data_IF_610873675982
#
_entry.id   IF_610873675982
#
_cell.length_a   1.000
_cell.length_b   1.000
_cell.length_c   1.000
_cell.angle_alpha   90.00
_cell.angle_beta   90.00
_cell.angle_gamma   90.00
#
_symmetry.space_group_name_H-M   'P 1'
#
loop_
_entity.id
_entity.type
_entity.pdbx_description
1 polymer ?
#
# COMPACT_ATOMS: atom_id res chain seq x y z
N UNK A 1 18.45 12.74 -8.38
CA UNK A 1 18.35 11.04 -8.31
C UNK A 1 20.32 10.97 -8.18
N UNK A 2 20.47 10.06 -7.68
CA UNK A 2 22.33 9.83 -7.69
C UNK A 2 22.64 9.72 -8.97
N UNK A 3 23.70 10.13 -9.45
CA UNK A 3 24.78 9.70 -10.49
C UNK A 3 25.36 7.98 -10.10
N UNK A 4 25.36 7.23 -11.32
CA UNK A 4 25.90 5.99 -11.33
C UNK A 4 27.76 6.49 -10.94
N UNK A 5 28.02 5.57 -9.73
CA UNK A 5 29.41 5.97 -9.37
C UNK A 5 29.61 4.99 -8.91
N UNK A 6 30.73 4.47 -7.99
CA UNK A 6 31.10 3.61 -7.04
C UNK A 6 30.78 3.37 -6.10
N UNK A 7 30.34 4.39 -5.84
CA UNK A 7 30.14 4.49 -4.51
C UNK A 7 28.32 4.52 -4.42
N UNK A 8 27.76 4.66 -5.71
CA UNK A 8 26.16 4.60 -5.43
C UNK A 8 26.05 2.76 -5.74
N UNK A 9 26.84 2.53 -6.22
CA UNK A 9 26.64 1.00 -6.67
C UNK A 9 26.94 0.26 -5.10
N UNK A 10 27.84 0.85 -4.64
CA UNK A 10 28.28 0.16 -2.88
C UNK A 10 27.12 0.53 -2.32
N UNK A 11 26.48 1.20 -2.17
CA UNK A 11 25.17 1.57 -1.73
C UNK A 11 24.16 0.70 -1.59
N UNK A 12 24.04 0.29 -3.09
CA UNK A 12 23.04 -0.81 -3.77
C UNK A 12 23.28 -2.06 -3.28
N UNK A 13 24.68 -2.33 -3.41
CA UNK A 13 25.06 -3.80 -2.61
C UNK A 13 24.88 -3.77 -1.19
N UNK A 14 24.78 -2.53 -0.42
CA UNK A 14 25.02 -3.06 1.10
C UNK A 14 23.33 -2.87 1.36
N UNK A 15 22.64 -1.82 0.83
CA UNK A 15 21.26 -2.04 0.68
C UNK A 15 20.61 -3.36 0.46
N UNK A 16 20.76 -3.82 -0.54
CA UNK A 16 20.08 -4.93 -1.06
C UNK A 16 20.71 -6.67 -0.29
N UNK A 17 21.73 -6.19 -0.14
CA UNK A 17 22.60 -7.12 0.82
C UNK A 17 21.63 -7.21 2.82
N UNK A 18 21.60 -6.51 3.01
CA UNK A 18 20.76 -6.51 4.27
C UNK A 18 19.43 -6.48 4.33
N UNK A 19 18.66 -6.28 2.95
CA UNK A 19 17.53 -6.94 3.02
C UNK A 19 17.26 -8.10 3.12
N UNK A 20 17.90 -8.72 1.75
CA UNK A 20 18.02 -10.19 1.56
C UNK A 20 18.25 -11.24 2.25
N UNK A 21 19.27 -10.76 3.33
CA UNK A 21 19.62 -11.60 4.51
C UNK A 21 18.73 -11.11 5.64
N UNK A 22 17.99 -10.61 6.12
CA UNK A 22 16.82 -10.25 7.03
C UNK A 22 15.86 -11.04 6.42
N UNK A 23 15.53 -10.93 5.03
CA UNK A 23 14.71 -11.75 4.35
C UNK A 23 14.50 -13.15 5.05
N UNK A 24 15.67 -14.22 4.35
CA UNK A 24 16.53 -15.44 4.87
C UNK A 24 16.37 -15.21 6.53
N UNK A 25 17.26 -14.68 7.35
CA UNK A 25 17.23 -14.90 9.15
C UNK A 25 15.47 -14.83 9.03
N UNK A 26 14.63 -14.27 9.34
CA UNK A 26 13.01 -14.23 9.41
C UNK A 26 12.79 -15.28 8.73
N UNK A 27 12.84 -15.75 7.90
CA UNK A 27 12.03 -17.01 7.05
C UNK A 27 12.64 -18.08 7.90
N UNK A 28 14.24 -18.78 8.44
CA UNK A 28 14.38 -19.81 8.92
C UNK A 28 14.25 -19.34 10.41
N UNK A 29 14.54 -18.53 10.83
CA UNK A 29 13.67 -18.35 12.69
C UNK A 29 12.49 -18.72 12.44
N UNK A 30 11.11 -18.70 12.00
CA UNK A 30 10.04 -18.52 11.37
C UNK A 30 9.59 -17.99 12.57
N UNK A 31 9.84 -16.48 12.69
CA UNK A 31 9.25 -15.08 13.13
C UNK A 31 7.57 -14.83 12.63
N UNK A 32 6.51 -15.69 12.25
CA UNK A 32 5.37 -15.09 11.89
C UNK A 32 4.65 -13.76 12.18
N UNK A 33 4.89 -13.65 13.39
CA UNK A 33 4.17 -12.30 14.17
C UNK A 33 5.11 -10.74 13.29
N UNK A 34 6.34 -10.80 13.30
CA UNK A 34 6.93 -9.87 13.34
C UNK A 34 7.88 -9.70 11.56
N UNK A 35 7.88 -10.97 10.89
CA UNK A 35 9.51 -11.36 9.80
C UNK A 35 8.51 -10.29 8.98
N UNK A 36 7.24 -9.80 8.67
CA UNK A 36 6.99 -8.71 7.48
C UNK A 36 7.59 -7.37 7.91
N UNK A 37 7.00 -7.02 9.14
CA UNK A 37 7.47 -5.83 9.46
C UNK A 37 9.21 -5.59 10.19
N UNK A 38 9.90 -6.59 10.29
CA UNK A 38 11.27 -6.57 10.68
C UNK A 38 11.88 -6.42 9.17
N UNK A 39 11.25 -7.14 8.01
CA UNK A 39 11.45 -6.55 6.32
C UNK A 39 11.87 -5.46 5.95
N UNK A 40 10.70 -5.00 6.28
CA UNK A 40 9.94 -3.59 6.42
C UNK A 40 11.06 -2.63 6.98
N UNK A 41 11.41 -2.98 7.97
CA UNK A 41 12.02 -2.10 8.58
C UNK A 41 13.80 -1.94 8.27
N UNK A 42 14.07 -3.13 7.70
CA UNK A 42 15.46 -3.01 7.61
C UNK A 42 15.59 -2.41 5.98
N UNK A 43 14.20 -2.41 5.18
CA UNK A 43 14.20 -1.53 4.02
C UNK A 43 14.49 0.03 4.14
N UNK A 44 13.16 -0.21 4.79
CA UNK A 44 12.94 1.82 5.49
C UNK A 44 14.48 2.19 5.97
N UNK A 45 15.33 1.60 6.92
CA UNK A 45 16.42 2.12 7.76
C UNK A 45 17.53 2.63 6.64
N UNK A 46 17.73 1.55 5.75
CA UNK A 46 18.52 1.50 4.52
C UNK A 46 18.54 2.49 3.11
N UNK A 47 16.87 2.87 3.01
CA UNK A 47 16.97 3.74 1.83
C UNK A 47 17.19 5.24 3.03
N UNK A 48 16.48 5.42 4.16
CA UNK A 48 17.10 6.96 4.60
C UNK A 48 18.87 6.57 4.90
N UNK A 49 19.14 5.64 5.53
CA UNK A 49 21.30 5.59 5.57
C UNK A 49 21.33 6.02 3.77
N UNK A 50 20.77 5.12 3.04
CA UNK A 50 21.87 5.46 2.25
C UNK A 50 21.30 6.06 0.57
N UNK A 51 19.59 6.11 0.60
CA UNK A 51 19.28 7.52 -0.47
C UNK A 51 20.13 8.69 -0.95
N UNK A 52 20.32 9.34 0.00
CA UNK A 52 21.15 10.10 -0.87
C UNK A 52 22.17 9.62 -1.07
N UNK A 53 22.77 8.62 -1.55
CA UNK A 53 24.41 8.01 -2.04
C UNK A 53 23.72 7.79 -3.46
N UNK A 54 22.54 6.61 -3.46
CA UNK A 54 22.20 6.19 -4.68
C UNK A 54 20.83 6.43 -5.49
N UNK A 55 20.04 6.85 -4.32
CA UNK A 55 18.22 6.56 -4.87
C UNK A 55 17.33 5.69 -3.68
N UNK A 56 18.68 4.61 -3.58
CA UNK A 56 18.29 3.15 -2.49
C UNK A 56 17.35 2.25 -3.60
N UNK A 57 17.44 2.03 -4.44
CA UNK A 57 16.22 1.39 -5.31
C UNK A 57 16.52 -0.08 -4.65
N UNK A 58 17.55 -0.78 -4.07
CA UNK A 58 17.65 -1.87 -3.71
C UNK A 58 16.79 -3.41 -4.15
N UNK A 59 16.72 -3.21 -5.42
CA UNK A 59 15.01 -3.67 -5.99
C UNK A 59 15.26 -3.77 -7.92
N UNK A 60 15.69 -4.82 -8.46
CA UNK A 60 15.82 -4.93 -10.02
C UNK A 60 14.43 -4.14 -10.38
N UNK A 61 12.92 -4.30 -10.45
CA UNK A 61 12.32 -4.01 -10.36
C UNK A 61 11.68 -2.62 -10.51
N UNK A 62 12.32 -2.00 -9.40
CA UNK A 62 12.26 -0.67 -8.98
C UNK A 62 13.56 0.11 -9.76
N UNK A 63 14.56 -0.19 -9.83
CA UNK A 63 15.80 0.28 -11.37
C UNK A 63 14.50 0.18 -12.54
N UNK A 64 14.05 -0.66 -12.88
CA UNK A 64 13.10 -0.41 -14.18
C UNK A 64 11.95 0.51 -14.12
N UNK A 65 11.51 0.41 -13.03
CA UNK A 65 10.48 1.29 -12.90
C UNK A 65 11.04 2.82 -13.01
N UNK A 66 11.83 3.25 -12.38
CA UNK A 66 12.41 4.52 -12.27
C UNK A 66 13.13 4.70 -13.72
N UNK A 67 13.87 3.61 -13.99
CA UNK A 67 14.29 3.73 -15.42
C UNK A 67 13.22 4.27 -16.43
N UNK A 68 11.73 3.04 -16.44
CA UNK A 68 10.82 3.26 -17.43
C UNK A 68 10.24 4.91 -17.49
N UNK A 69 10.26 5.17 -16.38
CA UNK A 69 10.10 6.76 -16.12
C UNK A 69 10.74 7.85 -16.59
N UNK A 70 11.75 7.39 -16.46
CA UNK A 70 12.82 8.82 -17.21
C UNK A 70 13.26 9.10 -15.67
N UNK A 71 13.70 8.63 -15.02
CA UNK A 71 13.85 9.17 -13.56
C UNK A 71 15.33 8.32 -13.30
N UNK A 72 16.17 8.06 -13.80
CA UNK A 72 17.29 7.66 -13.74
C UNK A 72 18.26 8.92 -14.10
N UNK A 73 18.99 9.15 -13.73
CA UNK A 73 20.07 10.19 -13.91
C UNK A 73 21.08 9.87 -15.26
N UNK A 74 21.80 9.05 -15.23
CA UNK A 74 22.29 8.19 -16.28
C UNK A 74 21.77 6.91 -16.89
N UNK A 75 19.93 7.05 -16.82
CA UNK A 75 19.48 6.33 -17.63
C UNK A 75 20.02 5.07 -17.37
N UNK A 76 19.78 4.09 -18.74
CA UNK A 76 19.58 2.41 -19.05
C UNK A 76 21.31 2.40 -18.50
N UNK A 77 22.14 2.85 -18.37
CA UNK A 77 23.51 2.40 -17.80
C UNK A 77 23.35 2.08 -16.49
N UNK A 78 22.74 3.26 -15.71
CA UNK A 78 22.56 3.15 -14.31
C UNK A 78 21.61 1.94 -13.74
N UNK A 79 20.71 1.30 -14.54
CA UNK A 79 19.63 0.40 -14.36
C UNK A 79 19.96 -0.76 -14.18
N UNK A 80 20.77 -0.49 -15.29
CA UNK A 80 21.60 -2.23 -15.44
C UNK A 80 22.57 -2.42 -14.71
N UNK A 81 23.98 -1.53 -14.62
CA UNK A 81 24.54 -1.55 -13.23
C UNK A 81 24.29 -1.94 -12.01
N UNK A 82 22.73 -1.11 -11.32
CA UNK A 82 22.17 -1.10 -9.98
C UNK A 82 21.61 -2.83 -9.85
N UNK A 83 21.17 -2.93 -11.31
CA UNK A 83 20.28 -4.40 -11.36
C UNK A 83 21.56 -5.80 -10.97
N UNK A 84 22.43 -5.76 -11.79
CA UNK A 84 23.72 -6.59 -11.64
C UNK A 84 24.09 -6.92 -10.09
N UNK A 85 24.44 -5.60 -9.72
CA UNK A 85 24.59 -5.13 -8.14
C UNK A 85 23.98 -5.71 -7.44
N UNK A 86 22.65 -5.10 -7.14
CA UNK A 86 21.66 -5.74 -6.41
C UNK A 86 21.54 -7.33 -6.35
N UNK A 87 21.66 -8.30 -7.72
CA UNK A 87 21.21 -9.75 -7.65
C UNK A 87 22.66 -10.13 -7.19
N UNK A 88 23.93 -9.71 -7.50
CA UNK A 88 24.80 -10.41 -6.43
C UNK A 88 24.94 -9.66 -5.09
N UNK A 89 24.63 -9.07 -4.68
CA UNK A 89 24.04 -8.52 -2.83
C UNK A 89 23.01 -10.13 -2.73
N UNK A 90 22.08 -10.19 -3.10
CA UNK A 90 20.97 -10.75 -3.02
C UNK A 90 21.75 -12.50 -2.51
N UNK A 91 22.97 -12.83 -3.99
CA UNK A 91 22.94 -14.23 -3.83
C UNK A 91 24.24 -14.16 -2.81
N UNK A 92 24.98 -13.22 -1.95
CA UNK A 92 26.12 -12.97 -1.23
C UNK A 92 24.94 -13.26 0.06
N UNK A 93 23.85 -12.48 0.11
CA UNK A 93 23.22 -12.14 1.71
C UNK A 93 22.47 -13.78 1.44
N UNK A 94 22.03 -14.89 0.57
CA UNK A 94 21.67 -16.06 0.37
C UNK A 94 22.29 -16.75 1.05
N UNK A 95 23.46 -17.19 1.00
CA UNK A 95 24.49 -17.39 0.80
C UNK A 95 24.87 -17.34 2.62
N UNK A 96 25.10 -15.99 3.33
CA UNK A 96 25.30 -15.67 4.32
C UNK A 96 24.33 -16.28 5.24
N UNK A 97 23.08 -16.32 5.17
CA UNK A 97 21.96 -16.64 6.11
C UNK A 97 21.88 -18.55 5.88
N UNK A 98 22.03 -19.25 4.95
CA UNK A 98 22.59 -20.56 4.81
C UNK A 98 23.56 -21.03 6.15
N UNK A 99 24.29 -20.18 5.57
CA UNK A 99 25.79 -20.41 6.15
C UNK A 99 25.41 -20.27 7.98
N UNK A 100 24.57 -19.38 8.19
CA UNK A 100 24.32 -18.54 9.34
C UNK A 100 23.02 -19.78 10.24
N UNK A 101 22.28 -20.35 9.16
CA UNK A 101 21.31 -21.37 10.02
C UNK A 101 21.58 -23.02 9.89
N UNK A 102 22.64 -22.94 8.73
CA UNK A 102 23.02 -24.39 8.21
C UNK A 102 21.51 -25.20 7.36
N UNK A 103 20.95 -24.06 7.11
CA UNK A 103 19.73 -24.27 6.54
C UNK A 103 19.33 -23.38 5.70
N UNK A 104 18.30 -23.85 4.25
CA UNK A 104 17.97 -23.44 3.35
C UNK A 104 16.31 -23.41 2.82
N UNK A 105 16.01 -22.53 2.36
CA UNK A 105 14.35 -22.78 1.94
C UNK A 105 14.72 -22.23 0.04
N UNK A 106 13.31 -22.75 -0.16
CA UNK A 106 13.27 -22.69 -2.05
C UNK A 106 11.86 -21.37 -1.95
N UNK A 107 11.87 -20.60 -2.88
CA UNK A 107 10.82 -19.80 -3.85
C UNK A 107 9.94 -20.63 -4.12
N UNK A 108 8.97 -19.84 -4.26
CA UNK A 108 7.74 -20.67 -4.82
C UNK A 108 6.07 -20.58 -4.40
N UNK A 109 5.23 -21.15 -5.63
CA UNK A 109 3.71 -21.19 -4.70
C UNK A 109 4.25 -21.49 -3.11
N UNK A 110 3.39 -21.42 -2.62
CA UNK A 110 3.32 -22.15 -0.65
C UNK A 110 2.20 -23.15 -0.95
N UNK A 111 2.32 -23.87 -0.03
CA UNK A 111 1.30 -25.15 0.01
C UNK A 111 -0.47 -24.71 0.15
N UNK A 112 -1.05 -25.19 -1.43
CA UNK A 112 -2.27 -24.79 -1.41
C UNK A 112 -3.21 -23.55 -2.50
N UNK A 113 -1.70 -23.25 -3.12
CA UNK A 113 -1.56 -22.49 -4.29
C UNK A 113 -1.02 -22.74 -5.04
N UNK A 114 -1.32 -22.47 -6.57
CA UNK A 114 -1.27 -22.49 -7.45
C UNK A 114 0.13 -21.63 -8.04
N UNK A 115 0.84 -21.86 -9.11
CA UNK A 115 1.98 -20.85 -9.86
C UNK A 115 1.24 -19.51 -10.23
N UNK A 116 -0.05 -19.37 -10.85
CA UNK A 116 -0.62 -18.30 -11.11
C UNK A 116 -1.15 -17.23 -10.29
N UNK A 117 -1.58 -18.08 -8.83
CA UNK A 117 -2.00 -17.39 -7.94
C UNK A 117 -0.79 -16.55 -7.07
N UNK A 118 0.33 -17.30 -6.87
CA UNK A 118 1.31 -16.58 -6.31
C UNK A 118 1.71 -15.68 -6.83
N UNK A 119 1.98 -15.37 -8.74
CA UNK A 119 2.06 -14.89 -9.57
C UNK A 119 1.40 -13.51 -10.22
N UNK A 120 0.36 -13.51 -9.43
CA UNK A 120 -0.60 -12.44 -9.26
C UNK A 120 -0.61 -11.56 -7.81
N UNK A 121 0.26 -12.37 -6.77
CA UNK A 121 0.71 -11.56 -5.82
C UNK A 121 1.63 -10.73 -5.75
N UNK A 122 2.81 -11.62 -6.56
CA UNK A 122 4.43 -11.10 -7.07
C UNK A 122 4.03 -9.91 -7.62
N UNK A 123 2.85 -9.84 -8.87
CA UNK A 123 2.30 -8.58 -9.57
C UNK A 123 2.32 -7.45 -8.87
N UNK A 124 0.93 -7.57 -8.38
CA UNK A 124 0.48 -6.52 -7.44
C UNK A 124 1.29 -5.58 -6.43
N UNK A 125 1.88 -6.82 -5.67
CA UNK A 125 2.54 -5.76 -4.66
C UNK A 125 3.73 -4.96 -4.99
N UNK A 126 4.62 -5.66 -5.98
CA UNK A 126 5.27 -5.42 -7.12
C UNK A 126 4.89 -4.40 -7.42
N UNK A 127 4.30 -3.58 -8.17
CA UNK A 127 2.95 -2.77 -8.84
C UNK A 127 3.15 -1.39 -7.32
N UNK A 128 2.45 -1.91 -6.13
CA UNK A 128 2.17 -1.42 -5.10
C UNK A 128 3.89 -0.82 -4.74
N UNK A 129 4.53 -1.56 -4.62
CA UNK A 129 6.21 -1.04 -4.39
C UNK A 129 6.99 -0.16 -5.41
N UNK A 130 6.71 -0.37 -6.43
CA UNK A 130 7.24 0.44 -7.76
C UNK A 130 6.48 1.93 -7.74
N UNK A 131 4.87 1.47 -7.39
CA UNK A 131 3.86 2.85 -8.12
C UNK A 131 3.91 3.69 -6.42
N UNK A 132 4.59 3.33 -5.17
CA UNK A 132 4.99 3.59 -4.15
C UNK A 132 6.52 4.66 -4.62
N UNK A 133 7.43 3.85 -4.84
CA UNK A 133 8.22 4.63 -5.06
C UNK A 133 8.20 5.86 -6.32
N UNK A 134 7.81 5.94 -6.95
CA UNK A 134 7.93 6.75 -8.23
C UNK A 134 6.93 8.20 -7.82
N UNK A 135 5.76 7.68 -6.60
CA UNK A 135 5.19 9.08 -6.16
C UNK A 135 5.76 9.49 -5.01
N UNK A 136 6.23 8.77 -3.97
CA UNK A 136 6.69 9.46 -3.42
C UNK A 136 8.30 9.78 -2.53
N UNK A 137 9.22 9.57 -3.74
CA UNK A 137 10.25 9.48 -3.74
C UNK A 137 11.01 10.12 -5.58
N UNK A 138 10.15 9.97 -6.50
CA UNK A 138 10.39 10.31 -8.05
C UNK A 138 9.59 10.97 -8.30
N UNK A 139 8.30 11.59 -7.65
CA UNK A 139 7.49 12.61 -8.30
C UNK A 139 7.91 13.89 -8.19
N UNK A 140 7.63 14.50 -8.93
CA UNK A 140 8.62 16.30 -8.75
C UNK A 140 7.39 17.24 -7.43
N UNK A 141 6.53 16.94 -7.33
CA UNK A 141 5.85 17.53 -6.32
C UNK A 141 6.09 16.93 -4.80
N UNK A 142 6.54 15.82 -4.95
CA UNK A 142 6.79 15.44 -3.53
C UNK A 142 8.35 14.85 -3.56
N UNK A 143 9.11 14.49 -4.67
CA UNK A 143 9.92 13.89 -4.45
C UNK A 143 11.82 14.99 -3.99
N UNK A 144 12.21 14.37 -3.03
CA UNK A 144 13.23 15.17 -2.01
C UNK A 144 12.64 16.30 -1.40
N UNK A 145 11.60 16.22 -1.08
CA UNK A 145 10.51 17.97 -0.35
C UNK A 145 9.84 17.24 0.91
N UNK A 146 9.74 15.48 0.70
CA UNK A 146 9.10 14.97 1.73
C UNK A 146 9.87 14.44 2.83
N UNK A 147 9.36 14.03 3.93
CA UNK A 147 10.39 13.10 4.66
C UNK A 147 9.74 11.06 4.77
N UNK A 148 8.62 10.98 4.54
CA UNK A 148 7.59 9.85 4.66
C UNK A 148 8.24 9.00 3.47
N UNK A 149 8.68 9.13 2.67
CA UNK A 149 9.13 8.53 1.38
C UNK A 149 10.06 7.06 1.77
N UNK A 150 10.70 7.23 3.04
CA UNK A 150 11.47 5.76 3.54
C UNK A 150 10.97 4.95 3.97
N UNK A 151 9.73 5.74 4.69
CA UNK A 151 8.62 5.04 5.86
C UNK A 151 7.40 3.96 4.52
N UNK A 152 7.34 4.97 3.79
CA UNK A 152 6.11 4.72 2.74
C UNK A 152 6.43 3.38 1.56
N UNK A 153 7.85 3.52 1.50
CA UNK A 153 8.16 2.40 0.70
C UNK A 153 8.54 0.98 1.67
N UNK A 154 8.95 1.17 2.90
CA UNK A 154 9.17 0.12 3.38
C UNK A 154 7.91 -0.68 3.75
N UNK A 155 6.60 0.34 4.19
CA UNK A 155 5.55 -0.42 4.39
C UNK A 155 4.36 -0.87 3.61
N UNK A 156 5.00 -0.71 2.29
CA UNK A 156 4.46 -1.44 1.11
C UNK A 156 4.74 -3.44 1.75
N UNK A 157 6.28 -3.51 2.31
CA UNK A 157 6.55 -4.73 2.84
C UNK A 157 5.16 -5.27 3.83
N UNK A 158 4.97 -4.15 4.90
CA UNK A 158 3.82 -4.75 5.55
C UNK A 158 2.93 -5.45 5.04
N UNK A 159 2.40 -4.43 3.98
CA UNK A 159 1.01 -4.45 3.28
C UNK A 159 1.38 -6.03 2.54
N UNK A 160 2.20 -6.41 2.16
CA UNK A 160 2.28 -7.29 0.92
C UNK A 160 2.86 -9.02 1.58
N UNK A 161 3.60 -8.77 2.67
CA UNK A 161 4.06 -9.50 3.22
C UNK A 161 3.11 -10.78 4.37
N UNK A 162 2.53 -9.67 4.79
CA UNK A 162 1.45 -10.36 5.09
C UNK A 162 0.33 -10.84 4.77
N UNK A 163 -0.65 -9.52 3.44
CA UNK A 163 -1.13 -9.79 2.57
C UNK A 163 -1.03 -10.69 1.77
N UNK A 164 -0.27 -11.28 1.01
CA UNK A 164 -0.07 -12.47 0.19
C UNK A 164 1.32 -13.49 0.36
N UNK A 165 2.33 -13.10 1.56
CA UNK A 165 2.96 -13.78 1.87
C UNK A 165 2.98 -15.89 1.59
N UNK A 166 1.66 -15.62 2.43
CA UNK A 166 1.03 -16.79 2.71
C UNK A 166 0.68 -17.34 1.64
N UNK A 167 0.27 -16.87 0.33
CA UNK A 167 0.30 -17.40 -1.29
C UNK A 167 1.84 -17.42 -2.14
N UNK A 168 2.49 -16.46 -2.00
CA UNK A 168 3.43 -16.49 -2.87
C UNK A 168 4.83 -16.60 -2.20
N UNK A 169 4.93 -16.41 -0.66
CA UNK A 169 6.41 -16.01 0.02
C UNK A 169 6.71 -14.76 -0.09
N UNK A 170 6.09 -13.65 -1.10
CA UNK A 170 6.32 -12.20 -0.46
C UNK A 170 7.70 -11.79 -0.99
N UNK A 171 8.09 -11.91 -2.45
CA UNK A 171 9.36 -11.79 -2.46
C UNK A 171 9.60 -10.10 -3.52
N UNK A 172 8.69 -9.90 -3.95
CA UNK A 172 8.57 -8.33 -4.77
C UNK A 172 9.97 -7.46 -4.96
N UNK A 173 10.78 -8.51 -5.37
CA UNK A 173 11.77 -7.86 -5.62
C UNK A 173 13.03 -9.04 -6.46
N UNK A 174 13.25 -8.94 -7.25
CA UNK A 174 13.98 -10.24 -8.56
C UNK A 174 15.07 -10.83 -7.42
N UNK A 175 16.00 -9.05 -7.14
CA UNK A 175 17.53 -10.09 -6.10
C UNK A 175 17.09 -11.08 -4.85
N UNK A 176 15.92 -10.40 -4.03
CA UNK A 176 15.55 -11.72 -3.64
C UNK A 176 15.30 -12.76 -3.95
N UNK A 177 14.37 -12.89 -4.97
CA UNK A 177 14.11 -14.09 -5.38
C UNK A 177 15.28 -15.43 -6.00
N UNK A 178 15.96 -14.27 -6.80
CA UNK A 178 17.01 -15.33 -7.43
C UNK A 178 17.94 -15.62 -6.27
N UNK A 179 18.36 -14.76 -5.39
CA UNK A 179 19.47 -14.99 -4.29
C UNK A 179 18.76 -16.35 -3.62
N UNK A 180 17.45 -16.75 -3.09
CA UNK A 180 17.04 -17.53 -2.29
C UNK A 180 17.14 -18.68 -3.32
N UNK A 181 16.37 -18.90 -4.30
CA UNK A 181 16.48 -20.05 -5.24
C UNK A 181 17.58 -20.79 -5.49
N UNK A 182 18.90 -19.54 -5.65
CA UNK A 182 20.24 -20.22 -5.91
C UNK A 182 20.68 -21.17 -4.92
N UNK A 183 20.73 -20.84 -3.54
CA UNK A 183 20.91 -21.07 -2.23
C UNK A 183 20.14 -22.79 -2.11
N UNK A 184 18.81 -22.54 -2.46
CA UNK A 184 17.56 -23.56 -1.95
C UNK A 184 17.83 -24.51 -3.00
N UNK A 185 18.15 -24.86 -4.18
CA UNK A 185 18.57 -25.66 -5.19
C UNK A 185 18.14 -26.78 -4.82
N UNK A 186 18.60 -27.51 -3.54
CA UNK A 186 18.10 -28.89 -3.19
C UNK A 186 16.49 -28.88 -3.04
N UNK A 187 15.93 -27.92 -2.48
CA UNK A 187 14.68 -27.85 -2.51
C UNK A 187 13.95 -27.01 -3.01
N UNK A 188 13.88 -27.09 -4.20
CA UNK A 188 13.61 -26.27 -5.57
C UNK A 188 14.33 -25.73 -6.33
N UNK A 189 14.17 -25.88 -8.02
CA UNK A 189 15.10 -24.43 -8.06
C UNK A 189 13.95 -23.64 -9.39
N UNK A 190 14.26 -22.61 -10.03
CA UNK A 190 14.12 -22.08 -11.57
C UNK A 190 12.84 -21.14 -11.77
N UNK A 191 12.02 -21.53 -10.18
CA UNK A 191 10.90 -20.17 -9.78
C UNK A 191 11.08 -18.96 -9.97
N UNK A 192 12.50 -18.59 -9.13
CA UNK A 192 13.07 -16.88 -9.31
C UNK A 192 12.79 -16.41 -11.25
N UNK A 193 12.70 -17.08 -11.77
CA UNK A 193 12.66 -16.49 -13.30
C UNK A 193 11.24 -16.26 -13.37
N UNK A 194 9.94 -16.62 -13.07
CA UNK A 194 8.77 -16.70 -13.05
C UNK A 194 8.70 -15.45 -12.45
N UNK A 195 8.63 -15.05 -11.23
CA UNK A 195 9.16 -14.54 -10.01
C UNK A 195 9.20 -13.22 -10.71
N UNK A 196 10.75 -13.26 -11.38
CA UNK A 196 11.24 -12.05 -12.30
C UNK A 196 10.05 -11.44 -13.11
N UNK A 197 10.09 -12.43 -13.98
CA UNK A 197 8.93 -11.96 -15.00
C UNK A 197 7.84 -11.07 -14.43
N UNK A 198 7.19 -11.83 -13.61
CA UNK A 198 5.39 -10.88 -13.18
C UNK A 198 6.38 -9.83 -12.14
N UNK A 199 7.46 -9.92 -11.38
CA UNK A 199 7.55 -8.46 -10.44
C UNK A 199 8.18 -7.12 -11.88
N UNK A 200 8.72 -7.67 -12.62
CA UNK A 200 9.05 -6.47 -13.58
C UNK A 200 7.67 -6.32 -14.55
N UNK A 201 6.91 -7.12 -14.60
CA UNK A 201 5.50 -6.49 -15.10
C UNK A 201 4.63 -5.66 -14.11
N UNK A 202 4.91 -6.02 -13.03
CA UNK A 202 4.10 -4.57 -11.75
C UNK A 202 4.83 -4.01 -12.18
N UNK A 203 5.92 -3.85 -11.86
CA UNK A 203 7.18 -2.50 -12.17
C UNK A 203 6.58 -1.98 -13.07
N UNK A 204 6.24 -2.79 -14.71
CA UNK A 204 5.74 -1.50 -15.60
C UNK A 204 4.33 -1.58 -15.71
N UNK A 205 3.73 -1.71 -15.00
CA UNK A 205 1.89 -1.50 -15.01
C UNK A 205 2.11 -0.26 -13.89
N UNK A 206 3.27 -0.07 -12.73
CA UNK A 206 3.03 0.93 -11.69
C UNK A 206 3.51 2.23 -12.42
N UNK A 207 4.41 2.32 -13.74
CA UNK A 207 4.96 3.30 -14.25
C UNK A 207 3.27 3.62 -15.12
N UNK A 208 2.53 2.69 -15.48
CA UNK A 208 1.66 3.24 -16.55
C UNK A 208 0.30 4.01 -15.65
N UNK A 209 0.28 3.14 -14.35
CA UNK A 209 -0.53 3.59 -13.22
C UNK A 209 -0.24 5.18 -13.17
N UNK A 210 1.56 5.35 -12.70
CA UNK A 210 1.76 6.57 -12.09
C UNK A 210 1.87 7.66 -13.69
N UNK A 211 1.80 7.53 -14.92
CA UNK A 211 1.80 8.02 -15.86
C UNK A 211 0.27 8.56 -16.15
N UNK A 212 -0.74 8.10 -16.01
CA UNK A 212 -2.05 8.11 -15.75
C UNK A 212 -2.73 8.89 -14.73
N UNK A 213 -1.96 8.29 -13.75
CA UNK A 213 -2.28 9.69 -12.80
C UNK A 213 -1.74 10.65 -12.73
N UNK A 214 -0.58 10.84 -13.07
CA UNK A 214 -0.05 12.10 -13.35
C UNK A 214 0.75 12.35 -14.72
N UNK A 215 -0.17 12.63 -15.87
CA UNK A 215 0.12 12.75 -17.25
C UNK A 215 0.89 13.96 -17.49
N UNK A 216 0.84 15.25 -16.79
CA UNK A 216 2.30 16.18 -16.63
C UNK A 216 3.26 15.93 -16.25
N UNK A 217 3.66 14.99 -15.31
CA UNK A 217 4.92 14.81 -15.03
C UNK A 217 5.55 13.15 -15.74
N UNK A 218 5.12 13.32 -16.79
CA UNK A 218 5.42 12.14 -17.70
C UNK A 218 7.11 12.09 -18.22
N UNK A 219 7.28 13.24 -18.34
CA UNK A 219 8.99 13.55 -19.32
C UNK A 219 9.82 14.45 -18.21
N UNK A 220 11.15 14.39 -18.43
CA UNK A 220 12.15 15.19 -18.02
C UNK A 220 11.51 16.56 -18.66
N UNK A 221 11.89 17.54 -17.21
CA UNK A 221 11.48 18.97 -17.86
C UNK A 221 10.19 19.72 -17.87
N UNK A 222 8.88 18.70 -17.91
CA UNK A 222 7.62 18.59 -17.44
C UNK A 222 7.61 19.15 -15.66
N UNK A 223 6.94 20.72 -15.28
CA UNK A 223 6.75 20.51 -14.25
C UNK A 223 5.57 20.51 -13.39
N UNK A 224 5.01 19.78 -11.98
CA UNK A 224 4.16 19.07 -11.56
C UNK A 224 3.04 20.64 -11.01
N UNK A 225 1.80 20.15 -11.53
CA UNK A 225 0.94 21.14 -11.36
C UNK A 225 0.70 21.55 -10.47
N UNK A 226 0.05 23.32 -9.83
CA UNK A 226 -0.34 23.15 -8.26
C UNK A 226 -1.11 22.42 -7.91
N UNK A 227 -2.84 21.55 -8.79
CA UNK A 227 -3.39 21.37 -8.47
C UNK A 227 -3.49 19.97 -9.75
N UNK A 228 -3.83 19.09 -9.57
CA UNK A 228 -4.28 18.08 -10.32
C UNK A 228 -5.74 17.84 -10.94
N UNK A 229 -6.20 17.53 -12.65
CA UNK A 229 -7.42 17.71 -12.85
C UNK A 229 -7.94 16.20 -11.97
N UNK A 230 -9.59 16.13 -12.59
CA UNK A 230 -10.04 15.46 -12.33
C UNK A 230 -10.27 14.07 -12.32
N UNK A 231 -9.46 13.99 -13.41
CA UNK A 231 -9.15 12.48 -14.32
C UNK A 231 -7.86 11.84 -13.20
N UNK A 232 -6.91 12.39 -12.96
CA UNK A 232 -6.11 12.32 -12.28
C UNK A 232 -6.47 11.93 -10.77
N UNK A 233 -7.24 12.13 -10.23
CA UNK A 233 -8.09 12.40 -8.78
C UNK A 233 -8.53 11.17 -8.73
N UNK A 234 -9.66 10.77 -9.90
CA UNK A 234 -9.92 9.52 -9.81
C UNK A 234 -9.57 8.72 -9.89
N UNK A 235 -8.51 8.58 -11.05
CA UNK A 235 -7.81 7.47 -11.77
C UNK A 235 -6.71 7.00 -10.18
N UNK A 236 -6.58 7.91 -9.10
CA UNK A 236 -5.80 7.97 -8.17
C UNK A 236 -6.50 7.13 -6.92
N UNK A 237 -8.06 7.67 -6.80
CA UNK A 237 -9.23 6.78 -5.87
C UNK A 237 -9.38 5.58 -6.32
N UNK A 238 -9.49 5.37 -7.39
CA UNK A 238 -9.12 4.25 -8.25
C UNK A 238 -7.99 2.95 -7.54
N UNK A 239 -7.50 3.07 -7.43
CA UNK A 239 -5.97 2.96 -7.75
C UNK A 239 -5.37 2.07 -6.17
N UNK A 240 -5.77 3.52 -5.05
CA UNK A 240 -5.89 3.25 -3.91
C UNK A 240 -6.81 2.27 -2.97
N UNK A 241 -8.14 2.84 -3.60
CA UNK A 241 -9.01 2.02 -3.16
C UNK A 241 -9.27 0.07 -3.78
N UNK A 242 -8.80 -0.09 -5.12
CA UNK A 242 -8.23 -1.55 -5.44
C UNK A 242 -7.60 -1.97 -4.09
N UNK A 243 -6.20 -1.31 -4.51
CA UNK A 243 -4.83 -1.89 -3.53
C UNK A 243 -5.39 -2.27 -1.65
N UNK A 244 -6.06 -1.32 -1.59
CA UNK A 244 -6.63 -1.10 -0.10
C UNK A 244 -7.83 -2.88 0.19
N UNK A 245 -8.68 -3.00 -0.94
CA UNK A 245 -9.75 -4.10 -1.08
C UNK A 245 -8.91 -5.52 -1.18
N UNK A 246 -8.12 -5.52 -2.36
CA UNK A 246 -7.40 -6.46 -1.93
C UNK A 246 -6.73 -6.68 -1.33
N UNK A 247 -6.13 -5.87 -0.29
CA UNK A 247 -5.10 -6.33 0.57
C UNK A 247 -6.05 -6.77 2.04
N UNK A 248 -7.17 -6.29 1.79
CA UNK A 248 -8.05 -7.05 3.18
C UNK A 248 -8.32 -7.70 2.54
N UNK A 249 -9.17 -8.37 1.80
CA UNK A 249 -9.22 -10.39 1.73
C UNK A 249 -8.40 -10.96 1.50
N UNK A 250 -6.88 -10.47 1.03
CA UNK A 250 -5.88 -11.44 1.02
C UNK A 250 -5.40 -11.68 2.52
N UNK A 251 -6.11 -10.80 3.58
CA UNK A 251 -5.14 -10.58 4.75
C UNK A 251 -6.51 -12.23 5.39
N UNK A 252 -7.36 -11.46 5.52
CA UNK A 252 -8.90 -12.02 6.03
C UNK A 252 -8.13 -13.56 5.55
N UNK A 253 -8.49 -13.82 4.39
CA UNK A 253 -8.99 -15.10 3.84
C UNK A 253 -7.59 -15.92 4.17
N UNK A 254 -6.34 -15.66 4.51
CA UNK A 254 -5.54 -16.46 5.41
C UNK A 254 -5.23 -16.15 6.55
N UNK A 255 -6.02 -15.84 7.64
CA UNK A 255 -6.10 -15.58 8.87
C UNK A 255 -4.99 -15.21 9.62
N UNK A 256 -4.55 -13.80 8.71
CA UNK A 256 -3.33 -13.57 9.16
C UNK A 256 -3.19 -12.74 10.68
N UNK A 257 -1.86 -12.79 11.29
CA UNK A 257 -2.38 -12.01 12.90
C UNK A 257 -1.97 -10.74 12.44
N UNK A 258 -1.66 -10.28 11.64
CA UNK A 258 -0.84 -8.90 11.45
C UNK A 258 -2.38 -8.18 10.45
N UNK A 259 -3.53 -8.96 10.11
CA UNK A 259 -4.58 -8.32 9.60
C UNK A 259 -4.71 -7.34 9.52
N UNK A 260 -4.88 -6.38 10.66
CA UNK A 260 -5.17 -4.93 10.63
C UNK A 260 -4.19 -3.61 10.58
N UNK A 261 -2.66 -4.32 11.06
CA UNK A 261 -1.77 -3.73 10.19
C UNK A 261 -1.42 -3.84 8.90
N UNK A 262 -1.70 -4.79 8.30
CA UNK A 262 -1.16 -5.03 7.20
C UNK A 262 -2.30 -4.25 6.09
N UNK A 263 -3.50 -4.46 6.68
CA UNK A 263 -4.33 -3.31 5.83
C UNK A 263 -4.55 -1.85 5.88
N UNK A 264 -3.68 -1.31 7.35
CA UNK A 264 -3.16 0.29 8.25
C UNK A 264 -2.29 0.40 6.84
N UNK A 265 -1.09 -0.20 7.07
CA UNK A 265 0.30 -0.54 5.92
C UNK A 265 -0.31 -0.09 4.17
N UNK A 266 -1.64 -0.60 3.74
CA UNK A 266 -1.79 -0.38 2.11
C UNK A 266 -2.32 0.55 2.68
N UNK A 267 -3.28 1.29 3.28
CA UNK A 267 -4.15 2.57 3.25
C UNK A 267 -2.96 3.37 3.27
N UNK A 268 -2.03 3.46 4.53
CA UNK A 268 -1.12 4.31 4.70
C UNK A 268 0.09 5.17 3.08
N UNK A 269 0.33 3.88 2.57
CA UNK A 269 1.24 4.10 1.58
C UNK A 269 0.39 4.73 0.55
N UNK A 270 -1.04 4.30 0.01
CA UNK A 270 -1.89 4.73 -0.71
C UNK A 270 -1.78 6.23 -0.63
N UNK A 271 -2.03 6.70 1.10
CA UNK A 271 -2.12 7.77 0.71
C UNK A 271 -0.98 8.56 0.93
N UNK A 272 0.02 8.40 1.19
CA UNK A 272 1.07 9.01 0.88
C UNK A 272 1.90 9.14 -0.58
N UNK A 273 1.15 8.09 -1.66
CA UNK A 273 1.46 8.13 -2.65
C UNK A 273 0.77 9.20 -4.02
N UNK A 274 -0.35 9.18 -3.15
CA UNK A 274 -1.98 10.09 -4.02
C UNK A 274 -2.26 11.26 -3.37
N UNK A 275 -2.47 11.67 -1.70
CA UNK A 275 -2.83 12.33 -1.12
C UNK A 275 -2.67 13.64 -1.83
N UNK A 276 -1.41 13.57 -2.76
CA UNK A 276 -1.31 15.23 -3.07
C UNK A 276 -1.95 15.41 -4.57
N UNK A 277 -2.50 14.73 -5.26
CA UNK A 277 -3.34 13.92 -6.36
C UNK A 277 -4.80 14.46 -5.75
N UNK A 278 -5.21 13.34 -5.49
CA UNK A 278 -6.89 13.09 -4.83
C UNK A 278 -7.45 14.13 -3.66
N UNK A 279 -6.20 14.11 -2.64
CA UNK A 279 -6.59 13.92 -0.86
C UNK A 279 -6.22 12.31 -0.17
N UNK A 280 -6.59 11.45 -1.21
CA UNK A 280 -6.34 10.08 -0.69
C UNK A 280 -7.46 9.32 -0.04
N UNK A 281 -8.99 9.60 -0.27
CA UNK A 281 -9.90 9.31 0.39
C UNK A 281 -10.01 7.73 0.23
N UNK A 282 -10.02 7.31 -0.79
CA UNK A 282 -10.29 5.65 -0.93
C UNK A 282 -11.53 5.00 -0.26
N UNK A 283 -12.48 5.83 0.12
CA UNK A 283 -13.28 5.44 1.11
C UNK A 283 -14.47 6.39 0.86
N UNK A 284 -15.88 5.72 0.62
CA UNK A 284 -17.10 6.40 0.27
C UNK A 284 -17.40 7.38 1.77
N UNK A 285 -17.18 6.87 2.56
CA UNK A 285 -17.57 7.75 4.28
C UNK A 285 -16.29 8.72 4.61
N UNK A 286 -15.27 8.60 4.09
CA UNK A 286 -14.14 9.57 4.11
C UNK A 286 -14.47 10.76 3.17
N UNK A 287 -15.28 10.57 2.06
CA UNK A 287 -15.45 11.15 0.98
C UNK A 287 -16.78 12.09 1.08
N UNK A 288 -18.00 11.03 1.94
CA UNK A 288 -18.93 12.27 2.37
C UNK A 288 -18.57 12.89 3.52
N UNK A 289 -18.02 12.82 4.51
CA UNK A 289 -17.20 13.35 5.49
C UNK A 289 -16.82 14.67 5.23
N UNK A 290 -15.93 14.61 4.31
CA UNK A 290 -14.89 15.53 3.39
C UNK A 290 -15.85 16.43 2.66
N UNK A 291 -17.15 16.02 1.81
CA UNK A 291 -18.15 16.72 1.19
C UNK A 291 -19.37 17.30 2.01
N UNK A 292 -19.08 17.01 3.36
CA UNK A 292 -20.78 17.62 4.40
C UNK A 292 -19.84 18.53 4.82
N UNK A 293 -18.51 18.75 5.29
CA UNK A 293 -17.44 19.92 5.63
C UNK A 293 -16.98 20.94 4.92
N UNK A 294 -17.66 20.81 3.45
CA UNK A 294 -17.36 21.70 2.54
C UNK A 294 -15.88 21.84 1.76
N UNK A 295 -14.73 20.53 1.97
CA UNK A 295 -13.57 20.77 1.94
C UNK A 295 -13.39 20.04 0.75
N UNK A 296 -14.62 19.80 -0.43
CA UNK A 296 -14.64 19.29 -1.72
C UNK A 296 -16.04 19.35 -2.09
N UNK A 297 -15.76 19.83 -4.03
CA UNK A 297 -16.80 19.97 -4.44
C UNK A 297 -18.04 18.84 -4.72
N UNK A 298 -19.21 18.90 -4.28
CA UNK A 298 -20.24 17.54 -4.75
C UNK A 298 -20.33 17.39 -5.43
N UNK A 299 -19.64 17.76 -6.98
CA UNK A 299 -19.60 16.42 -8.20
C UNK A 299 -18.29 16.37 -8.01
N UNK A 300 -17.10 16.18 -7.89
CA UNK A 300 -15.86 15.84 -7.78
C UNK A 300 -16.32 14.21 -6.47
N UNK A 301 -16.80 14.82 -5.06
CA UNK A 301 -17.29 13.57 -4.72
C UNK A 301 -18.20 12.74 -4.89
N UNK A 302 -19.15 12.86 -5.76
CA UNK A 302 -19.50 11.60 -6.53
C UNK A 302 -19.04 10.98 -7.61
N UNK A 303 -18.28 11.68 -8.43
CA UNK A 303 -17.39 10.89 -9.22
C UNK A 303 -16.00 9.98 -7.71
N UNK A 304 -15.70 10.30 -6.87
CA UNK A 304 -15.05 9.57 -5.84
C UNK A 304 -15.53 8.58 -5.68
N UNK A 305 -16.69 8.64 -4.84
CA UNK A 305 -18.14 7.51 -4.68
C UNK A 305 -17.85 6.74 -5.95
N UNK A 306 -18.31 7.12 -7.03
CA UNK A 306 -18.54 5.74 -7.81
C UNK A 306 -17.42 4.87 -8.30
N UNK A 307 -15.88 5.73 -8.89
CA UNK A 307 -14.58 5.23 -8.63
C UNK A 307 -14.21 4.07 -7.68
N UNK A 308 -14.65 4.77 -6.23
CA UNK A 308 -14.16 3.91 -5.27
C UNK A 308 -14.64 2.65 -5.36
N UNK A 309 -16.48 2.35 -5.13
CA UNK A 309 -17.16 1.50 -5.28
C UNK A 309 -17.03 0.54 -6.26
N UNK A 310 -16.85 0.90 -7.55
CA UNK A 310 -16.17 0.28 -8.52
C UNK A 310 -14.95 -0.48 -8.73
N UNK A 311 -13.81 0.19 -7.89
CA UNK A 311 -12.32 -0.48 -7.67
C UNK A 311 -12.82 -1.38 -6.55
N UNK A 312 -13.51 -0.78 -5.57
CA UNK A 312 -13.72 -2.26 -4.23
C UNK A 312 -14.21 -3.61 -4.87
N UNK A 313 -15.31 -3.56 -5.41
CA UNK A 313 -15.83 -4.68 -6.18
C UNK A 313 -14.76 -5.32 -7.27
N UNK A 314 -13.68 -4.83 -8.07
CA UNK A 314 -12.81 -4.91 -8.55
C UNK A 314 -11.68 -5.91 -7.88
N UNK A 315 -11.08 -5.36 -6.44
CA UNK A 315 -10.17 -5.50 -5.84
C UNK A 315 -10.96 -6.70 -4.61
N UNK A 316 -12.45 -6.74 -4.72
CA UNK A 316 -12.81 -8.33 -3.87
C UNK A 316 -12.78 -9.43 -4.79
N UNK A 317 -13.33 -8.92 -6.14
CA UNK A 317 -12.68 -10.32 -7.00
C UNK A 317 -11.39 -10.99 -7.73
N UNK A 318 -10.19 -9.99 -7.39
CA UNK A 318 -9.02 -10.08 -7.55
C UNK A 318 -9.00 -11.47 -6.04
N UNK A 319 -8.93 -10.48 -5.19
CA UNK A 319 -8.81 -11.70 -4.15
C UNK A 319 -9.41 -13.46 -4.12
N UNK A 320 -10.30 -13.05 -4.56
CA UNK A 320 -11.54 -14.23 -4.76
C UNK A 320 -10.85 -15.22 -5.88
N UNK A 321 -10.47 -14.74 -6.94
CA UNK A 321 -9.75 -15.40 -8.01
C UNK A 321 -8.64 -15.66 -7.75
N UNK A 322 -8.16 -15.03 -6.55
CA UNK A 322 -6.43 -15.62 -5.99
C UNK A 322 -6.51 -16.48 -4.59
N UNK A 323 -7.66 -17.05 -4.49
CA UNK A 323 -8.24 -17.77 -3.35
C UNK A 323 -9.35 -18.74 -4.06
N UNK A 324 -9.24 -18.81 -5.47
CA UNK A 324 -9.80 -20.05 -6.15
C UNK A 324 -10.88 -19.89 -5.56
N UNK A 325 -12.03 -18.94 -5.55
CA UNK A 325 -13.52 -18.78 -5.30
C UNK A 325 -13.41 -18.49 -3.60
N UNK A 326 -12.61 -18.53 -2.87
CA UNK A 326 -12.72 -18.76 -1.14
C UNK A 326 -12.77 -16.98 -0.84
N UNK A 327 -14.11 -16.34 0.11
CA UNK A 327 -14.57 -15.25 0.44
C UNK A 327 -15.07 -15.41 1.87
N UNK A 328 -15.23 -14.44 2.55
CA UNK A 328 -16.13 -14.44 3.84
C UNK A 328 -16.89 -13.65 3.68
N UNK A 329 -18.15 -13.52 5.27
CA UNK A 329 -19.51 -12.86 4.82
C UNK A 329 -19.17 -11.67 5.73
N UNK A 330 -19.57 -11.00 5.43
CA UNK A 330 -19.98 -9.70 6.06
C UNK A 330 -21.04 -9.74 7.59
N UNK A 331 -20.97 -9.76 8.48
CA UNK A 331 -21.92 -9.84 9.47
C UNK A 331 -21.36 -10.01 11.11
N UNK A 332 -22.19 -10.02 12.10
CA UNK A 332 -21.72 -10.02 13.49
C UNK A 332 -20.68 -11.32 13.85
N UNK A 333 -20.10 -11.24 14.33
CA UNK A 333 -18.87 -12.45 14.92
C UNK A 333 -19.82 -13.19 15.86
N UNK A 334 -18.77 -14.33 16.05
CA UNK A 334 -19.43 -15.08 17.32
C UNK A 334 -19.59 -14.72 18.62
N UNK A 335 -20.98 -14.28 19.21
CA UNK A 335 -21.22 -13.82 20.17
C UNK A 335 -21.83 -12.64 19.80
N UNK A 336 -21.67 -12.33 18.88
CA UNK A 336 -22.32 -10.53 18.85
C UNK A 336 -23.52 -10.38 17.86
N UNK A 337 -24.04 -9.58 17.91
CA UNK A 337 -25.52 -9.46 17.34
C UNK A 337 -25.27 -7.94 16.14
N UNK A 338 -26.60 -7.57 15.39
CA UNK A 338 -26.49 -6.53 14.80
C UNK A 338 -26.33 -5.25 15.39
N UNK A 339 -26.72 -5.04 16.75
CA UNK A 339 -26.79 -3.60 17.04
C UNK A 339 -24.99 -3.73 17.62
N UNK A 340 -24.79 -4.31 18.11
CA UNK A 340 -23.02 -4.47 18.55
C UNK A 340 -21.82 -4.24 17.22
N UNK A 341 -22.95 -4.98 15.77
CA UNK A 341 -21.91 -4.28 14.63
C UNK A 341 -22.40 -3.10 14.08
N UNK A 342 -23.37 -2.38 13.77
CA UNK A 342 -23.82 -1.20 14.23
C UNK A 342 -23.12 0.17 15.17
N UNK A 343 -22.61 -0.56 16.29
CA UNK A 343 -21.89 0.55 17.14
C UNK A 343 -20.46 0.75 17.17
N UNK A 344 -20.05 -0.89 16.44
CA UNK A 344 -19.02 -1.26 15.66
C UNK A 344 -18.27 -0.29 14.32
N UNK A 345 -18.72 -0.13 13.68
CA UNK A 345 -19.24 0.44 12.73
C UNK A 345 -19.26 1.68 12.34
N UNK A 346 -20.19 2.23 13.20
CA UNK A 346 -20.34 3.62 13.38
C UNK A 346 -19.29 4.30 14.40
N UNK A 347 -18.97 3.98 15.38
CA UNK A 347 -17.44 4.77 16.27
C UNK A 347 -16.32 4.39 15.33
N UNK A 348 -16.42 3.60 14.91
CA UNK A 348 -15.04 3.50 14.08
C UNK A 348 -15.09 4.19 12.90
N UNK A 349 -15.87 4.17 12.62
CA UNK A 349 -15.75 4.98 10.69
C UNK A 349 -15.80 6.85 11.37
N UNK A 350 -16.54 6.59 12.16
CA UNK A 350 -16.57 8.10 13.00
C UNK A 350 -15.14 8.36 13.27
N UNK A 351 -14.26 7.50 14.33
CA UNK A 351 -12.97 8.12 14.47
C UNK A 351 -12.27 7.82 13.23
N UNK A 352 -12.35 7.17 12.04
CA UNK A 352 -11.38 7.51 10.56
C UNK A 352 -11.47 8.70 10.09
N UNK A 353 -13.21 8.99 9.95
CA UNK A 353 -13.25 10.03 9.40
C UNK A 353 -13.25 11.65 10.26
N UNK A 354 -13.58 11.90 11.46
CA UNK A 354 -13.11 12.72 12.30
C UNK A 354 -11.63 13.05 12.12
N UNK A 355 -10.56 11.88 12.49
CA UNK A 355 -8.94 12.23 12.42
C UNK A 355 -8.48 12.71 10.80
N UNK A 356 -9.34 11.69 9.74
CA UNK A 356 -9.10 12.27 8.30
C UNK A 356 -9.21 14.21 8.48
N UNK A 357 -10.34 14.74 8.58
CA UNK A 357 -10.54 15.74 8.68
C UNK A 357 -9.72 16.71 9.56
N UNK A 358 -9.11 16.33 11.07
CA UNK A 358 -8.81 17.39 11.45
C UNK A 358 -7.01 16.97 11.35
N UNK A 359 -6.67 16.38 9.98
CA UNK A 359 -5.23 15.90 10.09
C UNK A 359 -4.82 16.55 8.58
N UNK A 360 -5.96 16.50 7.42
CA UNK A 360 -5.99 16.16 6.19
C UNK A 360 -6.75 17.71 5.57
N UNK A 361 -8.06 17.36 6.31
CA UNK A 361 -8.73 18.35 5.53
C UNK A 361 -8.86 20.03 6.21
N UNK A 362 -7.83 20.04 7.28
CA UNK A 362 -7.89 21.89 7.64
C UNK A 362 -7.00 22.49 6.95
N UNK A 363 -7.31 23.96 7.06
CA UNK A 363 -6.22 24.71 6.36
C UNK A 363 -4.74 24.92 6.65
N UNK A 364 -4.38 24.20 7.99
CA UNK A 364 -2.96 23.99 7.95
C UNK A 364 -3.03 22.72 8.65
N UNK A 365 -2.40 21.90 8.00
CA UNK A 365 -2.29 20.30 8.79
C UNK A 365 -0.97 20.46 9.77
N UNK A 366 -1.79 19.47 10.70
CA UNK A 366 -1.14 19.77 12.38
C UNK A 366 0.39 19.29 11.86
N UNK A 367 0.79 17.60 11.41
CA UNK A 367 1.42 17.03 10.79
C UNK A 367 2.02 16.47 9.66
N UNK A 368 1.95 17.64 8.81
CA UNK A 368 1.45 16.82 7.18
C UNK A 368 2.12 15.70 6.97
N UNK A 369 3.83 15.84 7.39
CA UNK A 369 4.52 14.21 7.00
C UNK A 369 4.01 13.21 7.54
N UNK A 370 3.20 13.52 8.50
CA UNK A 370 2.34 12.24 9.28
C UNK A 370 0.95 12.15 9.24
N UNK A 371 0.97 12.76 8.21
CA UNK A 371 -0.89 12.45 7.75
C UNK A 371 -1.08 11.19 7.23
N UNK A 372 -0.30 10.32 6.58
CA UNK A 372 -0.67 8.91 5.77
C UNK A 372 -0.70 7.85 7.13
N UNK A 373 0.41 7.96 8.05
CA UNK A 373 0.51 6.86 9.03
C UNK A 373 -0.78 7.55 10.24
N UNK A 374 -0.94 8.29 10.47
CA UNK A 374 -1.96 9.10 11.35
C UNK A 374 -3.31 8.29 10.77
N UNK A 375 -4.03 8.49 9.52
CA UNK A 375 -4.77 7.58 9.32
C UNK A 375 -4.63 6.41 8.99
N UNK A 376 -3.82 5.64 8.82
CA UNK A 376 -3.38 4.48 8.58
C UNK A 376 -3.84 4.18 9.67
N UNK A 377 -3.42 4.60 11.29
CA UNK A 377 -3.14 3.62 12.29
C UNK A 377 -4.62 3.84 12.94
N UNK A 378 -5.61 4.47 12.27
CA UNK A 378 -7.39 4.62 12.46
C UNK A 378 -7.71 3.01 12.10
N UNK A 379 -7.04 2.41 11.01
CA UNK A 379 -7.44 1.14 11.08
C UNK A 379 -7.23 0.35 11.71
N UNK A 380 -5.73 0.29 12.25
CA UNK A 380 -5.34 -0.59 13.07
C UNK A 380 -6.00 -0.57 14.25
N UNK A 381 -6.16 0.86 14.70
CA UNK A 381 -7.51 0.84 16.15
C UNK A 381 -8.76 -0.10 15.97
N UNK A 382 -9.85 0.16 14.87
CA UNK A 382 -10.58 -0.36 14.53
C UNK A 382 -10.52 -1.90 14.18
N UNK A 383 -9.63 -2.53 13.35
CA UNK A 383 -9.30 -3.28 13.24
C UNK A 383 -8.78 -4.66 14.40
N UNK A 384 -8.04 -4.02 15.03
CA UNK A 384 -8.18 -4.61 16.43
C UNK A 384 -8.34 -4.49 17.76
N UNK A 385 -9.30 -3.23 17.58
CA UNK A 385 -10.41 -3.00 18.79
C UNK A 385 -11.88 -4.16 18.16
N UNK A 386 -12.25 -4.14 16.96
CA UNK A 386 -13.26 -4.79 16.97
C UNK A 386 -13.48 -5.50 15.64
N UNK A 387 -12.58 -6.11 15.75
CA UNK A 387 -12.09 -7.07 14.06
C UNK A 387 -13.13 -8.79 15.06
N UNK A 388 -13.53 -8.45 15.95
CA UNK A 388 -14.43 -10.22 16.50
C UNK A 388 -15.83 -9.77 16.40
N UNK A 389 -16.12 -8.54 16.35
CA UNK A 389 -17.63 -7.91 16.43
C UNK A 389 -17.81 -7.72 15.72
N UNK A 390 -17.37 -7.05 14.34
CA UNK A 390 -17.87 -7.28 13.04
C UNK A 390 -16.58 -7.11 11.74
N UNK A 391 -16.02 -7.32 12.01
CA UNK A 391 -15.02 -7.46 11.18
C UNK A 391 -13.85 -6.29 10.74
N UNK A 392 -14.77 -4.96 11.37
CA UNK A 392 -13.92 -3.48 11.35
C UNK A 392 -14.11 -3.41 9.79
N UNK A 393 -15.04 -3.57 9.08
CA UNK A 393 -15.29 -2.66 7.53
C UNK A 393 -14.66 -1.53 7.48
N UNK A 394 -14.88 -0.31 7.91
CA UNK A 394 -15.77 1.03 8.39
C UNK A 394 -15.28 2.08 6.51
N UNK A 395 -15.74 0.89 5.87
CA UNK A 395 -15.81 1.86 4.20
C UNK A 395 -16.29 1.28 3.35
N UNK A 396 -17.52 1.77 2.79
CA UNK A 396 -18.30 1.02 2.16
C UNK A 396 -17.65 0.76 0.66
N UNK A 397 -16.88 0.40 0.42
CA UNK A 397 -16.26 0.39 -1.05
C UNK A 397 -16.01 -0.79 -0.85
N UNK A 398 -15.32 -1.33 0.56
CA UNK A 398 -15.26 -2.62 1.06
C UNK A 398 -15.89 -3.44 1.15
N UNK A 399 -17.30 -2.74 2.10
CA UNK A 399 -18.18 -3.31 2.63
C UNK A 399 -19.00 -4.04 1.06
N UNK A 400 -19.31 -3.06 0.25
CA UNK A 400 -19.73 -3.36 -1.02
C UNK A 400 -19.21 -4.74 -2.18
N UNK A 401 -17.46 -4.62 -2.13
CA UNK A 401 -16.80 -5.30 -2.73
C UNK A 401 -16.75 -6.62 -1.89
N UNK A 402 -16.92 -7.11 -0.42
CA UNK A 402 -16.96 -8.10 0.13
C UNK A 402 -18.30 -8.46 -0.39
N UNK A 403 -19.89 -8.13 -0.06
CA UNK A 403 -20.61 -8.48 -0.56
C UNK A 403 -20.95 -9.16 -2.07
N UNK A 404 -20.19 -7.74 -3.45
CA UNK A 404 -19.89 -8.51 -4.12
C UNK A 404 -18.95 -10.01 -4.65
N UNK A 405 -18.27 -10.58 -4.00
CA UNK A 405 -17.62 -11.71 -3.84
C UNK A 405 -18.15 -12.66 -3.22
N UNK A 406 -19.09 -12.16 -2.16
CA UNK A 406 -19.81 -13.27 -1.89
C UNK A 406 -21.31 -13.43 -3.03
N UNK A 407 -21.58 -12.77 -3.60
CA UNK A 407 -23.02 -12.59 -4.48
C UNK A 407 -22.19 -13.55 -5.57
N UNK A 408 -21.07 -13.44 -6.37
CA UNK A 408 -20.20 -14.45 -7.28
C UNK A 408 -20.88 -15.65 -7.29
N UNK A 409 -20.24 -16.16 -5.90
CA UNK A 409 -20.21 -17.41 -5.84
C UNK A 409 -21.54 -17.75 -5.00
N UNK A 410 -22.83 -17.61 -5.49
CA UNK A 410 -23.59 -17.95 -5.15
C UNK A 410 -23.96 -18.03 -3.52
N UNK A 411 -23.82 -17.11 -2.55
CA UNK A 411 -23.41 -17.46 -1.60
C UNK A 411 -23.98 -16.33 -0.39
N UNK A 412 -23.82 -14.98 -1.30
CA UNK A 412 -24.24 -13.87 -1.13
C UNK A 412 -25.37 -12.98 -1.27
N UNK A 413 -26.19 -12.46 0.06
CA UNK A 413 -26.86 -11.36 -0.01
C UNK A 413 -26.10 -10.20 0.00
N UNK A 414 -26.61 -8.91 -0.59
CA UNK A 414 -26.08 -7.78 -0.55
C UNK A 414 -26.85 -6.92 0.58
N UNK A 415 -28.06 -7.28 1.23
CA UNK A 415 -28.13 -7.00 2.46
C UNK A 415 -27.00 -6.69 3.91
N UNK A 416 -26.53 -7.67 4.15
CA UNK A 416 -25.23 -7.28 5.35
C UNK A 416 -24.41 -5.97 4.53
N UNK A 417 -23.73 -5.64 3.21
CA UNK A 417 -23.08 -4.66 2.69
C UNK A 417 -23.70 -3.52 2.63
N UNK A 418 -25.11 -3.40 2.38
CA UNK A 418 -26.02 -2.10 2.62
C UNK A 418 -26.45 -1.45 4.50
N UNK A 419 -26.02 -3.18 5.13
CA UNK A 419 -26.14 -2.30 6.73
C UNK A 419 -25.01 -1.55 6.63
N UNK A 420 -24.06 -1.96 6.73
CA UNK A 420 -22.66 -1.79 7.13
C UNK A 420 -22.31 -0.48 6.24
N UNK A 421 -22.55 -0.12 5.07
CA UNK A 421 -22.59 0.78 4.54
C UNK A 421 -23.63 2.07 5.16
N UNK A 422 -24.62 1.65 5.42
CA UNK A 422 -26.03 2.58 6.35
C UNK A 422 -25.04 3.28 7.55
N UNK A 423 -24.12 2.44 8.46
CA UNK A 423 -23.58 2.19 9.74
C UNK A 423 -22.30 3.15 9.29
N UNK A 424 -21.60 3.07 8.80
CA UNK A 424 -20.30 3.83 7.79
C UNK A 424 -20.71 5.42 7.58
N UNK A 425 -21.83 5.26 6.89
CA UNK A 425 -22.27 7.00 6.31
C UNK A 425 -22.21 7.47 7.91
N UNK A 426 -23.30 6.68 8.83
CA UNK A 426 -23.80 7.68 9.89
C UNK A 426 -22.49 8.14 10.56
N UNK A 427 -21.89 6.64 10.50
CA UNK A 427 -20.23 7.61 11.36
C UNK A 427 -19.61 8.31 10.71
N UNK A 428 -19.67 8.74 9.67
CA UNK A 428 -19.29 9.69 8.89
C UNK A 428 -19.57 11.03 8.76
N UNK A 429 -21.49 11.41 8.82
CA UNK A 429 -21.73 12.51 9.22
C UNK A 429 -21.62 12.70 10.47
N UNK A 430 -21.93 11.95 11.61
CA UNK A 430 -21.31 12.02 13.08
C UNK A 430 -19.80 13.62 13.24
N UNK A 431 -18.72 12.12 12.16
CA UNK A 431 -17.25 12.93 12.11
C UNK A 431 -17.62 14.78 11.22
N UNK A 432 -18.47 14.60 10.94
CA UNK A 432 -18.29 16.21 9.96
C UNK A 432 -19.24 16.65 10.73
N UNK A 433 -20.21 16.52 11.49
CA UNK A 433 -20.69 17.39 12.60
C UNK A 433 -19.97 17.66 13.92
N UNK A 434 -18.89 16.45 14.72
CA UNK A 434 -18.02 17.06 15.02
C UNK A 434 -17.18 17.74 15.29
N UNK A 435 -16.46 17.78 13.52
CA UNK A 435 -15.42 18.52 13.54
C UNK A 435 -15.73 20.07 13.17
N UNK A 436 -17.07 20.21 12.73
CA UNK A 436 -17.64 21.90 12.90
C UNK A 436 -17.88 22.09 14.18
N UNK A 437 -18.13 21.53 15.25
CA UNK A 437 -18.04 21.91 16.25
C UNK A 437 -16.87 21.92 17.12
N UNK A 438 -15.72 21.40 16.82
CA UNK A 438 -14.31 21.53 17.50
C UNK A 438 -13.16 22.22 17.10
N UNK A 439 -13.91 22.23 15.64
CA UNK A 439 -12.62 23.70 14.50
C UNK A 439 -14.04 24.28 13.80
N UNK A 440 -14.34 25.55 14.68
CA UNK A 440 -15.32 26.34 14.28
C UNK A 440 -14.48 27.19 13.33
N UNK A 441 -13.26 27.33 13.26
CA UNK A 441 -12.11 28.81 12.42
C UNK A 441 -11.97 28.18 11.19
N UNK A 442 -12.20 26.82 10.76
CA UNK A 442 -12.45 25.99 9.62
C UNK A 442 -13.31 27.11 8.83
N UNK A 443 -14.08 27.15 9.25
CA UNK A 443 -15.54 27.60 8.72
C UNK A 443 -16.11 29.35 8.81
N UNK A 444 -14.81 29.75 9.25
CA UNK A 444 -15.18 31.13 9.41
C UNK A 444 -14.54 32.16 8.17
N UNK A 445 -15.92 32.74 7.68
CA UNK A 445 -15.18 33.84 6.66
C UNK A 445 -14.35 35.15 7.23
N UNK A 446 -13.51 35.28 6.29
CA UNK A 446 -12.40 36.09 6.77
C UNK A 446 -11.62 35.82 7.70
N UNK A 447 -10.83 34.87 8.76
CA UNK A 447 -9.56 34.31 9.21
C UNK A 447 -8.61 34.32 7.90
N UNK A 448 -7.74 35.04 7.94
CA UNK A 448 -6.31 35.17 7.52
C UNK A 448 -5.74 34.07 7.67
N UNK A 449 -4.83 33.35 6.47
CA UNK A 449 -4.37 32.75 6.41
C UNK A 449 -2.98 33.21 7.55
N UNK A 450 -2.90 32.84 8.54
CA UNK A 450 -1.90 32.69 9.56
C UNK A 450 -0.19 32.50 8.84
N UNK A 451 0.71 33.42 8.55
CA UNK A 451 1.71 33.03 7.27
C UNK A 451 2.25 31.89 8.63
N UNK A 452 2.61 31.11 6.74
CA UNK A 452 2.92 29.97 7.39
C UNK A 452 4.67 29.94 7.54
N UNK A 453 4.53 29.89 9.18
CA UNK A 453 6.56 29.78 9.32
C UNK A 453 7.61 28.42 9.03
N UNK A 454 8.05 29.51 6.99
CA UNK A 454 8.91 28.22 6.54
C UNK A 454 9.63 27.13 7.32
N UNK A 455 9.07 25.77 7.17
CA UNK A 455 10.06 24.98 6.96
C UNK A 455 10.66 24.11 6.16
#
# INVERSE_FOLDING_TARGET
>A
MAKLSVQSCLAEFVGTYLLVLTVGCNVLSSNPNWGGVSIASVLMVMIYALGGVSGANFNPAVSLALGLAGKMEDGWKQVGAYSVVQIFAGLLASVTYALLFQDTFAVGPTAGFTWWQAMICELLYTFMLCFVVLNTAASKKLGGNNQFYGLAIGYVIVAGAYGSGAVSGGCFNPAVAIGIDAVGYSSGFGWCLLYTVFELIGATLAVAGFILMRPEEKYLGLEAPSEYGLQSKIVGEAIGTFFLVVTVGMNVLVASKAAAFSIAASLMVMIYSIGDVSGGHFNPAVTLAVVISGKIPHKEAGYYVAMQLAAGVLGAMVYELVHGGDTFPLGPGLGFDWSSVAVAEIIFTFVLCFVVLCVAAVKVPPAPQFTGFIIGMCITVGGLAIGKVSGGSLNPAVSLGIASARFSIGHGSFFPGVLYMIFELVGAAMASGMFRLSHPEEFAEGAEKLPVAGY
#
